data_IF_124471430219
#
_entry.id   IF_124471430219
#
_cell.length_a   1.000
_cell.length_b   1.000
_cell.length_c   1.000
_cell.angle_alpha   90.00
_cell.angle_beta   90.00
_cell.angle_gamma   90.00
#
_symmetry.space_group_name_H-M   'P 1'
#
loop_
_entity.id
_entity.type
_entity.pdbx_description
1 polymer ?
#
# COMPACT_ATOMS: atom_id res chain seq x y z
N UNK A 1 -18.02 -8.49 -11.85
CA UNK A 1 -17.34 -7.18 -12.42
C UNK A 1 -18.41 -6.37 -13.14
N UNK A 2 -18.88 -6.56 -14.38
CA UNK A 2 -19.32 -5.76 -15.18
C UNK A 2 -20.71 -5.47 -14.90
N UNK A 3 -21.69 -6.48 -14.55
CA UNK A 3 -23.07 -5.92 -13.62
C UNK A 3 -22.90 -4.84 -12.24
N UNK A 4 -22.01 -5.24 -11.85
CA UNK A 4 -21.18 -4.25 -10.24
C UNK A 4 -21.68 -2.82 -10.92
N UNK A 5 -20.27 -2.39 -11.97
CA UNK A 5 -20.44 -1.17 -12.72
C UNK A 5 -21.18 -0.67 -12.82
N UNK A 6 -22.68 -1.43 -13.43
CA UNK A 6 -24.00 -0.93 -13.59
C UNK A 6 -24.48 -0.50 -12.76
N UNK A 7 -24.59 -1.35 -11.48
CA UNK A 7 -25.36 -0.62 -10.03
C UNK A 7 -24.47 -0.02 -9.46
N UNK A 8 -23.30 0.60 -9.52
CA UNK A 8 -22.27 1.63 -9.04
C UNK A 8 -22.67 3.20 -9.70
N UNK A 9 -22.78 2.82 -11.25
CA UNK A 9 -22.67 4.19 -12.13
C UNK A 9 -24.53 4.40 -11.97
N UNK A 10 -25.35 3.77 -11.06
CA UNK A 10 -27.20 3.41 -11.00
C UNK A 10 -27.22 4.50 -9.09
N UNK A 11 -26.50 4.20 -8.92
CA UNK A 11 -25.86 5.07 -7.23
C UNK A 11 -26.69 3.80 -6.67
N UNK A 12 -26.74 2.65 -6.79
CA UNK A 12 -26.70 1.10 -5.95
C UNK A 12 -25.41 1.12 -5.05
N UNK A 13 -25.12 1.48 -4.59
CA UNK A 13 -23.65 1.05 -4.20
C UNK A 13 -23.36 -0.85 -3.52
N UNK A 14 -24.70 -0.99 -2.84
CA UNK A 14 -25.14 -1.82 -1.87
C UNK A 14 -25.06 -3.13 -2.46
N UNK A 15 -25.58 -2.90 -3.76
CA UNK A 15 -26.00 -4.24 -4.66
C UNK A 15 -24.61 -4.40 -5.35
N UNK A 16 -23.72 -3.08 -5.82
CA UNK A 16 -22.49 -3.12 -6.75
C UNK A 16 -21.29 -4.11 -5.75
N UNK A 17 -21.36 -3.13 -4.29
CA UNK A 17 -20.51 -4.23 -3.43
C UNK A 17 -20.99 -5.66 -3.11
N UNK A 18 -21.85 -6.37 -3.27
CA UNK A 18 -22.41 -7.54 -3.62
C UNK A 18 -22.02 -8.48 -4.66
N UNK A 19 -22.29 -7.49 -5.73
CA UNK A 19 -21.67 -8.27 -7.06
C UNK A 19 -20.36 -8.20 -7.11
N UNK A 20 -19.38 -7.06 -6.40
CA UNK A 20 -18.04 -7.59 -6.38
C UNK A 20 -17.31 -8.57 -5.34
N UNK A 21 -18.28 -8.74 -4.19
CA UNK A 21 -17.59 -9.53 -3.30
C UNK A 21 -18.05 -11.18 -4.08
N UNK A 22 -18.93 -11.56 -4.94
CA UNK A 22 -18.94 -12.24 -5.85
C UNK A 22 -18.17 -12.45 -6.40
N UNK A 23 -17.18 -11.45 -7.20
CA UNK A 23 -17.08 -11.79 -8.48
C UNK A 23 -14.90 -12.04 -7.74
N UNK A 24 -14.46 -11.67 -6.55
CA UNK A 24 -13.37 -11.81 -6.24
C UNK A 24 -13.78 -13.47 -5.32
N UNK A 25 -14.79 -13.66 -4.68
CA UNK A 25 -14.99 -15.34 -4.15
C UNK A 25 -14.56 -16.14 -5.56
N UNK A 26 -14.91 -15.65 -6.58
CA UNK A 26 -15.05 -16.38 -7.98
C UNK A 26 -13.34 -16.54 -8.74
N UNK A 27 -12.92 -15.06 -8.47
CA UNK A 27 -11.62 -15.27 -9.09
C UNK A 27 -10.89 -13.95 -7.82
N UNK A 28 -10.10 -14.56 -6.92
CA UNK A 28 -9.75 -14.05 -6.16
C UNK A 28 -8.21 -13.30 -6.72
N UNK A 29 -7.83 -13.37 -7.81
CA UNK A 29 -6.69 -12.72 -8.68
C UNK A 29 -7.45 -11.29 -9.02
N UNK A 30 -8.49 -11.03 -9.05
CA UNK A 30 -9.07 -10.42 -10.17
C UNK A 30 -9.06 -8.75 -9.01
N UNK A 31 -7.57 -8.11 -9.16
CA UNK A 31 -7.16 -6.99 -8.73
C UNK A 31 -8.81 -5.62 -9.06
N UNK A 32 -8.77 -5.93 -9.84
CA UNK A 32 -10.07 -5.37 -10.17
C UNK A 32 -11.51 -4.99 -9.71
N UNK A 33 -11.86 -6.37 -9.27
CA UNK A 33 -13.20 -6.62 -8.33
C UNK A 33 -12.44 -5.78 -7.33
N UNK A 34 -11.13 -6.25 -6.73
CA UNK A 34 -11.07 -5.98 -5.82
C UNK A 34 -10.93 -4.25 -5.31
N UNK A 35 -10.17 -3.43 -6.54
CA UNK A 35 -9.76 -2.04 -6.38
C UNK A 35 -10.94 -1.57 -5.98
N UNK A 36 -12.09 -1.52 -6.81
CA UNK A 36 -13.88 -1.49 -6.98
C UNK A 36 -14.42 -1.78 -5.51
N UNK A 37 -14.35 -2.75 -4.54
CA UNK A 37 -14.83 -3.15 -3.32
C UNK A 37 -14.03 -2.24 -2.23
N UNK A 38 -12.56 -1.88 -2.77
CA UNK A 38 -11.89 -1.34 -1.48
C UNK A 38 -12.28 0.53 -1.59
N UNK A 39 -13.20 0.99 -3.02
CA UNK A 39 -13.21 2.30 -2.84
C UNK A 39 -14.20 2.34 -2.46
N UNK A 40 -15.44 1.44 -2.61
CA UNK A 40 -16.94 1.15 -1.66
C UNK A 40 -16.87 1.61 -1.00
N UNK A 41 -15.54 0.74 0.16
CA UNK A 41 -15.78 0.53 1.48
C UNK A 41 -15.22 1.45 2.12
N UNK A 42 -14.45 2.01 1.36
CA UNK A 42 -13.50 3.61 1.86
C UNK A 42 -14.46 4.82 1.63
N UNK A 43 -15.54 4.97 1.24
CA UNK A 43 -16.87 5.89 0.93
C UNK A 43 -17.31 5.18 2.21
N UNK A 44 -17.40 4.24 2.44
CA UNK A 44 -18.73 4.23 3.71
C UNK A 44 -18.06 4.04 4.69
N UNK A 45 -16.53 4.52 4.54
CA UNK A 45 -15.77 4.71 6.23
C UNK A 45 -15.33 3.17 7.01
N UNK A 46 -15.09 2.22 6.17
CA UNK A 46 -15.27 0.77 6.61
C UNK A 46 -13.61 0.78 6.06
N UNK A 47 -13.04 1.71 7.02
CA UNK A 47 -11.17 1.91 6.59
C UNK A 47 -10.45 -0.09 6.67
N UNK A 48 -11.14 -0.71 7.96
CA UNK A 48 -10.63 -1.97 7.66
C UNK A 48 -10.64 -2.93 6.27
N UNK A 49 -11.54 -2.54 6.26
CA UNK A 49 -12.01 -3.81 4.97
C UNK A 49 -11.41 -2.81 3.82
N UNK A 50 -11.29 -1.95 4.01
CA UNK A 50 -10.88 -0.94 2.38
C UNK A 50 -9.64 -1.22 2.52
N UNK A 51 -8.53 -1.28 3.66
CA UNK A 51 -6.72 -1.77 3.88
C UNK A 51 -6.81 -3.01 2.96
N UNK A 52 -7.34 -3.58 4.05
CA UNK A 52 -7.25 -5.60 3.43
C UNK A 52 -7.53 -5.80 1.89
N UNK A 53 -8.88 -4.84 1.25
CA UNK A 53 -8.81 -4.89 -0.33
C UNK A 53 -8.18 -4.40 -0.85
N UNK A 54 -7.50 -3.15 -0.64
CA UNK A 54 -6.02 -2.31 -1.58
C UNK A 54 -5.29 -3.30 -1.19
N UNK A 55 -4.86 -3.90 -0.29
CA UNK A 55 -3.85 -4.64 -0.31
C UNK A 55 -3.62 -5.93 -1.27
N UNK A 56 -4.74 -6.57 -1.63
CA UNK A 56 -5.33 -7.27 -2.32
C UNK A 56 -5.03 -7.12 -4.21
N UNK A 57 -5.30 -5.47 -3.97
CA UNK A 57 -4.65 -5.09 -5.57
C UNK A 57 -3.11 -4.98 -5.28
N UNK A 58 -2.55 -4.89 -4.66
CA UNK A 58 -0.92 -4.67 -4.26
C UNK A 58 -0.21 -5.88 -4.77
N UNK A 59 -1.20 -6.81 -4.33
CA UNK A 59 -0.76 -8.32 -4.60
C UNK A 59 -0.97 -8.72 -5.65
N UNK A 60 -1.82 -8.40 -6.55
CA UNK A 60 -1.96 -9.05 -8.02
C UNK A 60 -2.31 -8.47 -8.97
N UNK A 61 -2.44 -7.16 -8.83
CA UNK A 61 -1.95 -6.00 -9.60
C UNK A 61 -0.67 -6.77 -11.36
N UNK A 62 0.02 -7.34 -10.63
CA UNK A 62 0.98 -8.32 -11.14
C UNK A 62 0.84 -9.40 -11.77
N UNK A 63 -0.49 -10.30 -11.43
CA UNK A 63 -1.01 -11.11 -12.21
C UNK A 63 -1.49 -11.34 -13.61
N UNK A 64 -2.06 -10.07 -13.50
CA UNK A 64 -2.57 -9.76 -14.78
C UNK A 64 -1.85 -9.14 -15.96
N UNK A 65 -1.37 -10.39 -17.09
CA UNK A 65 -0.50 -10.02 -18.28
C UNK A 65 -1.50 -9.09 -19.01
N UNK A 66 -2.55 -8.25 -19.15
CA UNK A 66 -2.67 -7.44 -19.98
C UNK A 66 -2.87 -6.16 -19.75
N UNK A 67 -2.46 -5.86 -18.40
CA UNK A 67 -2.65 -4.71 -18.17
C UNK A 67 -1.17 -3.75 -18.36
N UNK A 68 -0.80 -2.30 -18.96
CA UNK A 68 -0.27 -1.72 -19.14
C UNK A 68 0.94 -1.29 -18.14
N UNK A 69 2.14 -1.42 -18.17
CA UNK A 69 2.79 -0.40 -16.94
C UNK A 69 2.49 0.48 -16.45
N UNK A 70 1.99 2.21 -17.15
CA UNK A 70 1.78 2.85 -16.61
C UNK A 70 0.01 2.53 -16.42
N UNK A 71 -0.75 1.73 -16.71
CA UNK A 71 -1.81 1.00 -16.13
C UNK A 71 -1.93 0.97 -14.88
N UNK A 72 -0.67 -0.14 -14.47
CA UNK A 72 -0.35 -0.81 -13.60
C UNK A 72 0.24 0.50 -12.32
N UNK A 73 1.19 1.07 -12.40
CA UNK A 73 1.65 2.64 -12.15
C UNK A 73 0.41 3.29 -11.17
N UNK A 74 -0.41 3.65 -12.10
CA UNK A 74 -1.62 4.95 -11.60
C UNK A 74 -2.55 3.47 -10.49
N UNK A 75 -2.52 2.04 -10.80
CA UNK A 75 -2.92 1.20 -9.50
C UNK A 75 -2.42 1.58 -8.67
N UNK A 76 -1.50 1.51 -8.56
CA UNK A 76 -0.41 0.62 -7.46
C UNK A 76 -0.26 2.22 -6.61
N UNK A 77 -0.50 3.52 -7.66
CA UNK A 77 -0.16 4.81 -6.70
C UNK A 77 -1.44 5.08 -6.28
N UNK A 78 -2.75 4.96 -6.77
CA UNK A 78 -4.05 5.04 -6.00
C UNK A 78 -4.29 3.95 -4.97
N UNK A 79 -3.71 2.84 -4.83
CA UNK A 79 -3.67 2.19 -3.75
C UNK A 79 -3.22 2.35 -2.79
N UNK A 80 -1.67 3.03 -2.75
CA UNK A 80 -0.44 3.28 -1.73
C UNK A 80 -1.36 4.72 -1.22
N UNK A 81 -2.19 5.65 -1.85
CA UNK A 81 -2.32 6.90 -1.38
C UNK A 81 -3.66 6.81 -0.96
N UNK A 82 -4.40 5.84 -1.31
CA UNK A 82 -5.55 5.08 -0.13
C UNK A 82 -5.42 4.36 1.23
N UNK A 83 -4.40 3.65 1.19
CA UNK A 83 -3.84 3.23 2.41
C UNK A 83 -3.12 4.09 3.38
N UNK A 84 -2.57 5.30 2.67
CA UNK A 84 -1.94 6.32 3.20
C UNK A 84 -3.14 6.93 3.76
N UNK A 85 -4.12 7.65 3.58
CA UNK A 85 -5.16 8.41 3.65
C UNK A 85 -5.95 7.20 5.19
N UNK A 86 -6.06 5.82 4.96
CA UNK A 86 -6.89 5.01 5.87
C UNK A 86 -5.74 5.06 7.27
N UNK A 87 -4.30 5.15 7.09
CA UNK A 87 -3.24 5.35 7.89
C UNK A 87 -3.86 6.68 8.91
N UNK A 88 -3.39 7.03 8.71
CA UNK A 88 -3.81 8.94 8.63
C UNK A 88 -4.88 8.62 9.46
N UNK A 89 -5.89 8.68 8.82
CA UNK A 89 -6.88 8.62 10.01
C UNK A 89 -7.29 7.38 11.24
N UNK A 90 -6.53 6.26 11.05
CA UNK A 90 -6.58 5.53 12.03
C UNK A 90 -5.37 5.40 12.90
N UNK A 91 -4.36 5.89 12.76
CA UNK A 91 -2.64 6.28 13.37
C UNK A 91 -2.53 4.93 13.51
N UNK A 92 -2.32 4.18 12.22
CA UNK A 92 -1.60 2.90 11.91
C UNK A 92 -0.69 2.42 11.16
N UNK A 93 0.51 2.35 11.12
CA UNK A 93 1.46 2.61 10.26
C UNK A 93 0.92 0.56 9.67
N UNK A 94 0.89 1.23 8.14
CA UNK A 94 0.20 0.28 7.16
C UNK A 94 1.28 -1.60 7.20
N UNK A 95 0.85 -2.28 7.11
CA UNK A 95 1.49 -3.52 6.80
C UNK A 95 1.37 -4.24 5.29
N UNK A 96 2.02 -4.22 4.74
CA UNK A 96 2.00 -4.17 2.97
C UNK A 96 2.65 -5.55 2.62
N UNK A 97 1.32 -6.32 1.55
CA UNK A 97 1.88 -7.82 1.28
C UNK A 97 3.21 -7.90 0.41
N UNK A 98 3.73 -8.34 0.63
CA UNK A 98 4.68 -9.12 -0.69
C UNK A 98 3.82 -9.03 -2.24
N UNK A 99 4.53 -8.71 -3.09
CA UNK A 99 3.85 -8.76 -4.96
C UNK A 99 3.87 -10.29 -4.82
N UNK A 100 2.87 -10.55 -5.88
CA UNK A 100 2.69 -11.91 -5.86
C UNK A 100 3.96 -12.54 -6.93
N UNK A 101 4.13 -12.22 -7.53
CA UNK A 101 5.99 -12.03 -8.11
C UNK A 101 6.99 -12.04 -7.50
N UNK A 102 7.21 -12.03 -6.03
CA UNK A 102 8.32 -11.99 -5.22
C UNK A 102 7.92 -12.63 -4.50
N UNK A 103 7.38 -13.78 -4.43
CA UNK A 103 6.98 -14.65 -3.01
C UNK A 103 7.34 -16.05 -3.91
N UNK A 104 8.21 -16.60 -2.82
CA UNK A 104 8.84 -17.92 -3.17
C UNK A 104 7.48 -19.24 -2.54
N UNK A 105 7.96 -20.06 -3.21
CA UNK A 105 6.93 -21.37 -3.11
C UNK A 105 7.21 -22.32 -1.88
N UNK A 106 6.22 -22.36 -1.14
CA UNK A 106 6.59 -23.06 -0.05
C UNK A 106 6.48 -21.84 1.54
N UNK A 107 6.62 -20.64 2.05
CA UNK A 107 6.84 -20.25 2.80
C UNK A 107 5.46 -19.16 2.62
N UNK A 108 5.19 -18.98 4.06
CA UNK A 108 4.50 -17.30 4.27
C UNK A 108 4.96 -16.21 3.82
N UNK A 109 4.42 -15.33 2.78
CA UNK A 109 4.76 -14.23 2.71
C UNK A 109 5.27 -13.51 3.59
N UNK A 110 6.66 -12.86 3.96
CA UNK A 110 6.84 -12.00 4.74
C UNK A 110 6.04 -10.39 4.50
N UNK A 111 5.75 -9.73 5.58
CA UNK A 111 5.27 -8.53 5.72
C UNK A 111 5.62 -7.66 6.08
N UNK A 112 6.06 -6.58 4.92
CA UNK A 112 6.24 -5.34 5.13
C UNK A 112 5.72 -4.09 5.90
N UNK A 113 6.60 -3.79 6.94
CA UNK A 113 6.08 -2.56 7.46
C UNK A 113 6.92 -1.31 7.05
N UNK A 114 6.08 -0.67 6.46
CA UNK A 114 6.48 1.08 5.73
C UNK A 114 5.96 2.06 6.21
N UNK A 115 6.44 3.17 6.47
CA UNK A 115 5.69 4.50 6.99
C UNK A 115 5.67 5.35 5.94
N UNK A 116 4.48 4.77 4.74
CA UNK A 116 3.79 6.10 4.00
C UNK A 116 3.58 7.33 3.95
N UNK A 117 3.74 7.92 5.03
CA UNK A 117 3.79 9.20 5.85
C UNK A 117 4.87 9.70 5.13
N UNK A 118 6.39 9.08 5.14
CA UNK A 118 7.35 10.13 4.79
C UNK A 118 7.78 9.19 3.46
N UNK A 119 7.77 10.52 2.20
CA UNK A 119 8.57 10.25 0.79
C UNK A 119 8.97 9.13 0.55
N UNK A 120 10.22 9.09 1.58
CA UNK A 120 11.33 7.65 1.71
C UNK A 120 10.33 6.55 1.55
N UNK A 121 9.21 6.40 2.51
CA UNK A 121 9.14 5.22 2.65
C UNK A 121 7.62 4.88 1.09
N UNK A 122 7.52 5.78 1.25
CA UNK A 122 6.51 6.13 -0.39
C UNK A 122 7.15 5.73 -1.73
N UNK A 123 8.36 5.85 -1.78
CA UNK A 123 9.51 5.94 -2.80
C UNK A 123 10.05 4.41 -2.63
N UNK A 124 9.78 3.73 -1.03
CA UNK A 124 10.59 2.18 -1.10
C UNK A 124 8.88 1.09 -1.87
N UNK A 125 8.03 1.74 -1.64
CA UNK A 125 6.48 0.85 -1.94
C UNK A 125 6.39 1.44 -3.10
N UNK A 126 6.65 1.96 -3.75
CA UNK A 126 6.80 2.01 -5.44
C UNK A 126 8.29 1.37 -5.97
N UNK A 127 9.31 1.84 -5.86
CA UNK A 127 10.38 0.79 -6.03
C UNK A 127 9.89 -1.10 -5.89
N UNK A 128 9.68 -0.86 -4.67
CA UNK A 128 9.07 -3.01 -4.55
C UNK A 128 8.01 -3.22 -5.43
N UNK A 129 6.92 -2.30 -5.42
CA UNK A 129 5.41 -2.81 -6.41
C UNK A 129 5.82 -2.71 -7.81
N UNK A 130 6.34 -1.19 -8.30
CA UNK A 130 6.69 -1.02 -9.89
C UNK A 130 7.95 -2.16 -10.28
N UNK A 131 8.94 -1.72 -9.58
CA UNK A 131 10.06 -2.16 -10.02
C UNK A 131 10.41 -3.63 -9.44
N UNK A 132 10.09 -3.82 -8.57
CA UNK A 132 10.30 -5.01 -7.66
C UNK A 132 11.63 -5.78 -6.95
N UNK A 133 12.25 -3.90 -6.73
CA UNK A 133 13.39 -3.55 -6.08
C UNK A 133 13.71 -3.69 -5.19
N UNK A 134 14.45 -4.00 -3.77
CA UNK A 134 13.96 -3.72 -2.62
C UNK A 134 15.62 -3.91 -2.02
N UNK A 135 16.36 -3.27 -1.96
CA UNK A 135 17.82 -2.40 -1.26
C UNK A 135 17.69 -3.07 0.11
N UNK A 136 18.65 -4.12 0.01
CA UNK A 136 18.48 -5.13 1.12
C UNK A 136 18.73 -4.37 2.95
N UNK A 137 19.74 -3.00 2.39
CA UNK A 137 20.30 -1.83 3.34
C UNK A 137 19.13 -1.47 4.04
N UNK A 138 18.55 -1.29 3.39
CA UNK A 138 17.22 -0.40 3.87
C UNK A 138 16.25 -0.84 4.42
N UNK A 139 16.71 -2.36 4.45
CA UNK A 139 15.39 -3.22 5.38
C UNK A 139 16.00 -4.04 6.07
N UNK A 140 15.31 -3.79 7.21
CA UNK A 140 15.25 -4.99 8.66
C UNK A 140 14.73 -6.32 9.15
N UNK A 141 15.13 -7.29 8.86
CA UNK A 141 14.64 -8.52 9.00
C UNK A 141 14.12 -8.94 10.42
N UNK A 142 12.84 -9.01 10.94
CA UNK A 142 12.74 -9.68 12.38
C UNK A 142 11.48 -10.72 12.27
N UNK A 143 12.23 -11.86 12.46
CA UNK A 143 11.45 -13.23 12.95
C UNK A 143 10.56 -12.99 14.04
N UNK A 144 9.03 -13.27 13.87
CA UNK A 144 8.20 -13.18 14.37
C UNK A 144 7.41 -14.80 14.98
N UNK A 145 7.03 -15.39 16.05
CA UNK A 145 6.11 -16.17 15.76
C UNK A 145 4.78 -16.49 15.17
N UNK A 146 4.12 -14.96 14.32
CA UNK A 146 3.39 -14.78 13.33
C UNK A 146 4.55 -15.01 12.15
N UNK A 147 5.65 -14.83 12.19
CA UNK A 147 6.01 -15.12 10.84
C UNK A 147 7.06 -13.77 10.13
N UNK A 148 7.64 -13.61 9.35
CA UNK A 148 8.83 -12.67 9.13
C UNK A 148 8.47 -11.54 8.81
N UNK A 149 9.03 -10.67 9.38
CA UNK A 149 8.54 -9.39 9.40
C UNK A 149 9.41 -7.83 8.66
N UNK A 150 9.65 -7.72 7.62
CA UNK A 150 10.42 -6.61 6.97
C UNK A 150 10.25 -5.11 6.99
N UNK A 151 10.86 -4.49 8.47
CA UNK A 151 10.87 -3.31 8.32
C UNK A 151 11.63 -2.23 7.23
N UNK A 152 10.87 -1.48 6.86
CA UNK A 152 12.09 -0.36 5.92
C UNK A 152 12.36 0.81 6.95
N UNK A 153 13.68 0.99 7.07
CA UNK A 153 14.40 1.82 7.67
C UNK A 153 14.86 2.96 6.54
N UNK A 154 14.54 4.20 6.85
CA UNK A 154 15.80 5.16 6.63
C UNK A 154 16.86 4.89 6.75
N UNK A 155 17.75 5.24 5.37
CA UNK A 155 19.03 5.14 5.47
C UNK A 155 20.16 6.46 6.47
N UNK A 156 20.56 5.79 7.44
CA UNK A 156 21.45 7.35 8.30
C UNK A 156 21.98 8.13 7.26
N UNK A 157 22.74 7.74 6.30
CA UNK A 157 23.19 8.94 5.28
C UNK A 157 22.33 9.87 4.55
N UNK A 158 20.93 9.67 4.76
CA UNK A 158 19.92 10.44 3.92
C UNK A 158 18.66 10.75 4.92
N UNK A 159 19.25 10.31 6.13
CA UNK A 159 18.53 11.21 7.61
C UNK A 159 19.57 12.60 7.64
N UNK A 160 18.59 14.29 7.85
CA UNK A 160 19.06 14.61 8.47
C UNK A 160 19.35 14.75 9.75
N UNK A 161 20.87 15.43 10.01
CA UNK A 161 21.18 15.19 11.07
C UNK A 161 19.93 16.00 11.91
N UNK A 162 20.03 15.45 13.36
CA UNK A 162 18.96 16.38 14.28
C UNK A 162 19.26 17.83 14.46
N UNK A 163 20.82 17.98 14.65
CA UNK A 163 21.33 19.49 14.66
C UNK A 163 21.33 19.97 12.91
N UNK A 164 21.50 19.65 12.21
CA UNK A 164 21.68 20.26 11.10
C UNK A 164 20.53 21.72 10.75
N UNK A 165 21.03 22.74 10.22
CA UNK A 165 19.64 23.88 9.96
C UNK A 165 19.13 23.13 9.04
N UNK A 166 17.74 23.31 9.13
CA UNK A 166 16.68 22.79 8.29
C UNK A 166 16.22 23.22 7.45
N UNK A 167 16.19 22.43 5.80
CA UNK A 167 16.33 23.15 4.90
C UNK A 167 15.36 23.73 4.52
N UNK A 168 14.23 23.84 5.19
CA UNK A 168 13.08 24.88 4.86
C UNK A 168 13.40 26.30 4.86
N UNK A 169 14.68 26.76 4.82
CA UNK A 169 15.01 27.85 5.36
C UNK A 169 14.47 28.49 6.34
N UNK A 170 13.96 28.06 7.20
CA UNK A 170 13.42 28.80 8.48
C UNK A 170 14.65 29.38 10.16
N UNK A 171 15.55 29.05 9.51
CA UNK A 171 16.98 29.21 10.48
C UNK A 171 16.72 28.21 11.96
N UNK A 172 16.19 27.45 11.77
CA UNK A 172 16.08 26.47 13.22
C UNK A 172 16.87 25.49 12.81
N UNK A 173 16.96 24.64 13.92
CA UNK A 173 17.59 23.00 13.39
C UNK A 173 16.63 22.05 13.26
N UNK A 174 17.10 20.74 12.44
CA UNK A 174 15.65 19.97 12.05
C UNK A 174 15.27 19.85 12.98
N UNK A 175 15.57 19.26 14.02
CA UNK A 175 14.89 18.59 15.10
C UNK A 175 13.79 19.53 16.01
N UNK A 176 13.74 21.05 15.69
CA UNK A 176 13.00 22.07 16.25
C UNK A 176 12.47 22.47 14.97
N UNK A 177 12.09 22.04 14.16
CA UNK A 177 11.49 22.87 12.86
C UNK A 177 10.40 21.27 12.24
N UNK A 178 10.88 21.13 10.98
CA UNK A 178 10.53 19.87 10.44
C UNK A 178 10.55 18.79 10.29
N UNK A 179 11.75 18.42 11.31
CA UNK A 179 12.24 17.28 12.54
C UNK A 179 11.46 17.17 13.97
N UNK A 180 10.61 17.87 14.46
CA UNK A 180 10.06 17.73 15.61
C UNK A 180 8.90 17.07 15.60
N UNK A 181 9.09 15.98 15.68
CA UNK A 181 8.08 15.06 16.19
C UNK A 181 7.85 15.69 17.79
#
# INVERSE_FOLDING_TARGET
YRLANIYEKSGMMEKAIECFNEAVRRNPKDFASWLQLAHANLDRGEFLQALEQYKKVLTFCWDDSVLSDDERFRIIEEALESILEISEKTGKSPQLPLPSRLREQGESPPKIICDLANEWGMDFAFALYVDGEVDPDQCRVEETESGTIIRVRIPKDRAIPKNRPCPCGSGKVYKKCCGAE
#
